data_IF_400063721017
#
_entry.id   IF_400063721017
#
_cell.length_a   1.000
_cell.length_b   1.000
_cell.length_c   1.000
_cell.angle_alpha   90.00
_cell.angle_beta   90.00
_cell.angle_gamma   90.00
#
_symmetry.space_group_name_H-M   'P 1'
#
loop_
_entity.id
_entity.type
_entity.pdbx_description
1 polymer ?
#
# COMPACT_ATOMS: atom_id res chain seq x y z
N UNK A 1 -20.45 -3.47 3.95
CA UNK A 1 -22.11 -2.73 3.97
C UNK A 1 -22.94 -3.30 2.97
N UNK A 2 -23.17 -3.64 1.75
CA UNK A 2 -23.75 -4.51 1.40
C UNK A 2 -24.10 -6.39 1.83
N UNK A 3 -23.05 -6.50 2.54
CA UNK A 3 -23.34 -8.16 2.58
C UNK A 3 -24.64 -7.91 4.23
N UNK A 4 -23.83 -6.76 5.19
CA UNK A 4 -25.20 -6.38 6.03
C UNK A 4 -26.51 -6.26 5.81
N UNK A 5 -26.59 -5.59 4.52
CA UNK A 5 -27.75 -5.14 3.95
C UNK A 5 -28.62 -6.42 3.21
N UNK A 6 -28.04 -7.64 3.57
CA UNK A 6 -28.62 -8.81 3.20
C UNK A 6 -28.47 -9.03 1.79
N UNK A 7 -27.42 -8.50 0.76
CA UNK A 7 -27.85 -8.81 -0.54
C UNK A 7 -26.34 -9.87 -0.75
N UNK A 8 -26.73 -11.01 -1.26
CA UNK A 8 -26.25 -12.48 -1.83
C UNK A 8 -24.93 -11.77 -2.38
N UNK A 9 -23.66 -12.98 -1.94
CA UNK A 9 -22.77 -12.49 -2.67
C UNK A 9 -22.59 -13.07 -4.40
N UNK A 10 -23.04 -13.83 -5.05
CA UNK A 10 -23.73 -13.89 -6.30
C UNK A 10 -23.84 -12.16 -6.94
N UNK A 11 -24.99 -11.94 -6.38
CA UNK A 11 -25.37 -10.52 -6.84
C UNK A 11 -24.55 -9.33 -6.41
N UNK A 12 -24.04 -9.16 -5.37
CA UNK A 12 -22.90 -8.04 -5.11
C UNK A 12 -21.86 -7.77 -6.38
N UNK A 13 -21.14 -9.73 -6.28
CA UNK A 13 -20.01 -9.66 -7.53
C UNK A 13 -20.91 -9.34 -8.91
N UNK A 14 -22.17 -9.54 -9.42
CA UNK A 14 -22.54 -9.43 -10.65
C UNK A 14 -22.80 -7.74 -10.33
N UNK A 15 -23.19 -6.50 -9.59
CA UNK A 15 -23.92 -6.05 -10.20
C UNK A 15 -22.65 -4.82 -9.17
N UNK A 16 -21.71 -4.87 -8.63
CA UNK A 16 -20.21 -3.92 -8.11
C UNK A 16 -19.59 -4.89 -7.90
N UNK A 17 -19.43 -5.21 -9.80
CA UNK A 17 -18.05 -5.78 -10.29
C UNK A 17 -16.67 -5.38 -9.64
N UNK A 18 -16.22 -4.00 -8.98
CA UNK A 18 -15.57 -2.77 -8.94
C UNK A 18 -15.19 -3.14 -7.25
N UNK A 19 -16.28 -3.35 -6.78
CA UNK A 19 -15.95 -3.74 -4.99
C UNK A 19 -15.21 -4.60 -4.92
N UNK A 20 -14.02 -5.17 -5.38
CA UNK A 20 -12.87 -6.13 -4.76
C UNK A 20 -13.08 -6.31 -3.42
N UNK A 21 -12.34 -7.41 -2.59
CA UNK A 21 -11.91 -8.05 -1.28
C UNK A 21 -12.79 -9.28 -0.92
N UNK A 22 -12.85 -8.64 0.44
CA UNK A 22 -13.56 -10.18 0.98
C UNK A 22 -14.71 -9.80 2.10
N UNK A 23 -15.58 -9.86 2.39
CA UNK A 23 -16.78 -10.05 3.12
C UNK A 23 -16.45 -10.41 4.16
N UNK A 24 -16.35 -9.37 5.38
CA UNK A 24 -15.91 -9.19 6.30
C UNK A 24 -17.06 -9.68 7.76
N UNK A 25 -18.57 -9.46 6.59
CA UNK A 25 -19.92 -9.58 7.93
C UNK A 25 -20.21 -11.11 8.63
N UNK A 26 -19.03 -12.16 8.14
CA UNK A 26 -18.97 -13.69 8.95
C UNK A 26 -18.37 -13.04 10.18
N UNK A 27 -17.29 -12.24 9.89
CA UNK A 27 -16.05 -12.56 11.44
C UNK A 27 -16.52 -11.43 12.24
N UNK A 28 -17.89 -10.76 11.79
CA UNK A 28 -18.55 -9.46 13.17
C UNK A 28 -19.76 -10.34 13.52
N UNK A 29 -20.49 -11.41 12.97
CA UNK A 29 -21.54 -12.10 13.23
C UNK A 29 -20.72 -12.75 14.25
N UNK A 30 -19.66 -13.59 14.29
CA UNK A 30 -18.77 -14.47 14.37
C UNK A 30 -17.54 -14.10 14.63
N UNK A 31 -17.13 -13.40 16.23
CA UNK A 31 -15.75 -12.83 16.17
C UNK A 31 -14.50 -13.85 16.67
N UNK A 32 -15.37 -15.12 16.81
CA UNK A 32 -14.25 -16.33 17.03
C UNK A 32 -14.01 -17.09 16.02
N UNK A 33 -14.78 -16.73 14.58
CA UNK A 33 -14.16 -17.18 13.50
C UNK A 33 -12.80 -16.33 12.70
N UNK A 34 -11.84 -17.56 12.44
CA UNK A 34 -10.81 -16.99 11.73
C UNK A 34 -10.91 -16.40 10.58
N UNK A 35 -11.92 -16.14 9.64
CA UNK A 35 -12.10 -15.15 8.46
C UNK A 35 -11.38 -15.46 7.31
N UNK A 36 -11.05 -14.67 6.49
CA UNK A 36 -10.43 -14.72 5.30
C UNK A 36 -8.81 -14.32 5.60
N UNK A 37 -8.44 -13.69 6.41
CA UNK A 37 -7.11 -12.83 7.24
C UNK A 37 -6.68 -14.04 7.68
N UNK A 38 -7.01 -14.99 8.45
CA UNK A 38 -6.20 -15.91 9.38
C UNK A 38 -6.22 -15.90 10.71
N UNK A 39 -5.21 -16.77 11.70
CA UNK A 39 -5.27 -16.49 12.71
C UNK A 39 -3.57 -16.50 13.12
N UNK A 40 -3.00 -16.29 13.87
CA UNK A 40 -1.91 -16.77 14.38
C UNK A 40 -1.46 -18.20 14.05
N UNK A 41 -2.30 -19.26 14.35
CA UNK A 41 -1.80 -20.46 14.59
C UNK A 41 -2.04 -21.38 12.82
N UNK A 42 -3.31 -20.57 12.08
CA UNK A 42 -3.80 -20.81 10.62
C UNK A 42 -3.54 -20.08 9.80
N UNK A 43 -2.61 -18.82 9.52
CA UNK A 43 -2.58 -17.85 8.62
C UNK A 43 -3.23 -18.26 7.53
N UNK A 44 -3.75 -17.08 7.11
CA UNK A 44 -5.25 -17.25 5.72
C UNK A 44 -3.83 -16.11 4.66
N UNK A 45 -5.33 -15.73 4.25
CA UNK A 45 -4.91 -15.05 2.68
C UNK A 45 -4.03 -13.78 2.96
N UNK A 46 -4.80 -12.89 4.16
CA UNK A 46 -4.19 -11.96 4.29
C UNK A 46 -5.17 -10.58 4.37
N UNK A 47 -4.57 -9.66 4.67
CA UNK A 47 -5.40 -7.89 4.23
C UNK A 47 -4.16 -7.39 3.83
N UNK A 48 -4.93 -6.70 2.85
CA UNK A 48 -3.82 -5.87 1.76
C UNK A 48 -3.93 -4.22 2.30
N UNK A 49 -2.31 -3.98 2.71
CA UNK A 49 -2.75 -2.65 2.93
C UNK A 49 -1.69 -1.91 1.87
N UNK A 50 -2.37 -0.57 1.75
CA UNK A 50 -1.69 0.37 0.55
C UNK A 50 -1.59 1.83 1.21
N UNK A 51 -0.60 2.50 0.48
CA UNK A 51 0.01 3.59 0.83
C UNK A 51 0.86 4.25 -0.21
N UNK A 52 -0.04 5.41 -0.78
CA UNK A 52 0.72 6.44 -1.92
C UNK A 52 0.19 7.65 -1.70
N UNK A 53 1.17 8.42 -1.10
CA UNK A 53 1.13 9.89 -0.38
C UNK A 53 1.94 10.70 -1.67
N UNK A 54 1.56 11.37 -2.21
CA UNK A 54 2.95 12.37 -3.07
C UNK A 54 3.27 13.26 -2.07
N UNK A 55 2.37 14.15 -0.76
CA UNK A 55 2.80 14.82 -0.37
C UNK A 55 3.73 14.19 0.98
N UNK A 56 4.46 12.44 1.16
CA UNK A 56 5.26 11.90 1.84
C UNK A 56 6.08 11.13 1.11
N UNK A 57 6.18 11.14 -0.29
CA UNK A 57 7.78 11.02 -1.09
C UNK A 57 8.80 11.21 -0.84
N UNK A 58 8.84 12.64 -0.58
CA UNK A 58 10.02 13.66 -0.38
C UNK A 58 9.86 14.58 1.13
N UNK A 59 10.33 14.10 2.30
CA UNK A 59 10.29 14.63 2.92
C UNK A 59 10.77 16.35 3.24
N UNK A 60 12.07 16.23 2.32
CA UNK A 60 13.00 17.30 1.73
C UNK A 60 12.43 18.37 1.36
N UNK A 61 11.41 17.69 -0.13
CA UNK A 61 10.87 18.67 -1.04
C UNK A 61 9.53 19.42 -0.41
N UNK A 62 8.79 18.59 0.83
CA UNK A 62 7.33 19.10 0.94
C UNK A 62 8.30 19.65 2.25
N UNK A 63 8.85 20.16 2.94
CA UNK A 63 9.45 21.05 3.79
C UNK A 63 9.77 21.69 2.96
N UNK A 64 10.26 22.48 1.94
CA UNK A 64 10.55 23.19 1.01
C UNK A 64 9.61 23.96 0.23
N UNK A 65 8.55 23.28 -0.04
CA UNK A 65 7.67 23.65 -0.83
C UNK A 65 6.21 24.23 0.28
N UNK A 66 6.24 23.15 1.85
CA UNK A 66 5.55 23.12 2.45
C UNK A 66 4.26 24.73 2.86
N UNK A 67 5.09 25.66 2.85
CA UNK A 67 4.34 27.28 2.58
C UNK A 67 3.80 27.56 1.27
N UNK A 68 4.72 26.36 0.28
CA UNK A 68 3.57 27.10 -0.88
C UNK A 68 2.19 26.27 -0.56
N UNK A 69 2.48 24.91 -0.74
CA UNK A 69 1.61 23.68 -0.60
C UNK A 69 0.21 24.38 0.10
N UNK A 70 0.63 25.08 1.13
CA UNK A 70 -0.70 25.76 2.27
C UNK A 70 -0.79 26.54 2.24
N UNK A 71 -0.08 27.95 1.29
CA UNK A 71 -0.50 28.95 0.98
C UNK A 71 -1.76 29.23 -0.08
N UNK A 72 -1.16 27.90 -1.32
CA UNK A 72 -2.09 27.19 -2.41
C UNK A 72 -3.52 26.94 -1.74
N UNK A 73 -3.94 26.01 -0.53
CA UNK A 73 -4.85 25.75 0.05
C UNK A 73 -5.32 26.44 0.94
N UNK A 74 -5.04 27.69 1.20
CA UNK A 74 -5.17 28.92 2.14
C UNK A 74 -6.24 29.81 1.41
N UNK A 75 -5.57 30.34 0.09
CA UNK A 75 -5.79 31.06 -0.73
C UNK A 75 -7.02 30.37 -1.37
N UNK A 76 -7.22 29.01 -1.29
CA UNK A 76 -8.16 28.14 -2.17
C UNK A 76 -9.30 28.03 -0.73
N UNK A 77 -9.20 28.23 0.68
CA UNK A 77 -10.75 28.44 1.07
C UNK A 77 -11.90 28.99 1.27
N UNK A 78 -11.69 29.62 -0.15
CA UNK A 78 -12.80 30.15 -0.34
C UNK A 78 -14.04 29.59 -1.63
N UNK A 79 -13.27 28.47 -1.92
CA UNK A 79 -13.49 27.42 -2.91
C UNK A 79 -14.15 25.89 -2.61
N UNK A 80 -15.27 25.41 -3.17
CA UNK A 80 -15.28 23.83 -2.46
C UNK A 80 -14.36 22.99 -2.95
N UNK A 81 -13.79 22.25 -2.25
CA UNK A 81 -12.87 21.36 -2.15
C UNK A 81 -12.73 20.25 -3.80
N UNK A 82 -12.72 21.00 -5.09
CA UNK A 82 -12.40 20.28 -6.08
C UNK A 82 -11.46 19.91 -6.81
N UNK A 83 -10.56 19.25 -6.10
CA UNK A 83 -9.02 19.50 -6.51
C UNK A 83 -9.18 18.63 -8.34
N UNK A 84 -9.56 18.47 -9.39
CA UNK A 84 -9.30 17.49 -10.02
C UNK A 84 -7.60 17.67 -10.36
N UNK A 85 -7.50 16.71 -11.97
CA UNK A 85 -5.92 16.63 -11.74
C UNK A 85 -5.20 17.31 -12.94
N UNK A 86 -5.70 18.33 -13.31
CA UNK A 86 -4.80 19.68 -13.85
C UNK A 86 -4.77 20.73 -13.08
N UNK A 87 -5.28 20.96 -11.59
CA UNK A 87 -4.60 21.72 -11.07
C UNK A 87 -3.95 21.57 -9.82
N UNK A 88 -4.00 20.08 -9.87
CA UNK A 88 -2.49 19.48 -9.12
C UNK A 88 -1.34 19.41 -10.03
N UNK A 89 -1.69 19.24 -11.02
CA UNK A 89 -0.60 19.42 -12.57
C UNK A 89 0.18 20.79 -12.68
N UNK A 90 -0.98 21.45 -12.57
CA UNK A 90 -0.39 23.32 -12.29
C UNK A 90 0.24 23.45 -10.79
N UNK A 91 0.08 22.79 -10.21
CA UNK A 91 0.64 23.23 -8.66
C UNK A 91 2.41 22.33 -9.23
N UNK A 92 2.32 21.18 -9.48
CA UNK A 92 3.25 20.47 -9.33
C UNK A 92 4.76 21.02 -10.25
N UNK A 93 3.95 21.70 -11.51
CA UNK A 93 4.70 22.84 -12.74
C UNK A 93 5.53 24.20 -11.53
N UNK A 94 4.87 24.56 -10.47
CA UNK A 94 5.44 25.56 -9.66
C UNK A 94 6.40 25.42 -8.58
N UNK A 95 6.13 23.98 -8.05
CA UNK A 95 7.02 23.36 -6.88
C UNK A 95 7.70 22.54 -7.37
N UNK A 96 7.82 21.88 -8.38
CA UNK A 96 8.80 20.88 -8.85
C UNK A 96 8.14 19.40 -8.48
N UNK A 97 9.00 18.49 -8.98
CA UNK A 97 8.96 17.12 -8.65
C UNK A 97 9.67 16.81 -7.36
N UNK A 98 9.07 15.68 -6.56
CA UNK A 98 9.56 14.99 -5.65
C UNK A 98 10.73 14.03 -6.17
N UNK A 99 11.66 13.88 -5.64
CA UNK A 99 12.22 12.36 -6.34
C UNK A 99 11.83 11.17 -6.33
N UNK A 100 11.39 10.73 -7.56
CA UNK A 100 10.24 9.76 -7.55
C UNK A 100 10.80 8.43 -7.24
N UNK A 101 12.27 7.83 -7.06
CA UNK A 101 13.28 7.23 -6.39
C UNK A 101 13.14 6.36 -5.17
N UNK A 102 12.76 8.14 -4.70
CA UNK A 102 12.79 7.60 -3.02
C UNK A 102 11.87 6.30 -2.33
N UNK A 103 12.19 5.59 -1.79
CA UNK A 103 11.45 3.96 -1.83
C UNK A 103 10.21 4.45 -0.54
N UNK A 104 9.50 5.40 -0.59
CA UNK A 104 8.39 5.93 0.66
C UNK A 104 6.69 5.56 0.03
N UNK A 105 6.41 4.96 -1.02
CA UNK A 105 5.18 4.24 -1.39
C UNK A 105 5.58 2.81 -0.67
N UNK A 106 4.27 2.06 -0.14
CA UNK A 106 4.53 1.21 0.18
C UNK A 106 3.26 0.17 -0.46
N UNK A 107 3.07 -0.96 -0.37
CA UNK A 107 2.27 -2.09 -0.06
C UNK A 107 2.61 -3.74 1.06
N UNK A 108 1.93 -3.64 1.26
CA UNK A 108 1.72 -4.78 2.63
C UNK A 108 0.53 -5.60 2.99
N UNK A 109 0.79 -6.96 3.44
CA UNK A 109 0.51 -7.64 3.65
C UNK A 109 0.24 -8.32 5.45
N UNK A 110 -0.81 -8.51 5.87
CA UNK A 110 -1.17 -8.93 6.87
C UNK A 110 -1.71 -10.47 7.24
N UNK A 111 -0.88 -11.78 7.31
CA UNK A 111 -1.89 -12.73 6.95
C UNK A 111 -2.47 -13.39 8.53
N UNK A 112 -2.80 -12.87 9.42
CA UNK A 112 -2.78 -13.52 10.85
C UNK A 112 -2.24 -13.55 11.53
N UNK A 113 -0.87 -13.76 11.15
CA UNK A 113 0.72 -14.00 11.79
C UNK A 113 1.85 -13.09 11.41
N UNK A 114 1.94 -13.23 10.49
CA UNK A 114 3.11 -12.36 9.71
C UNK A 114 2.72 -11.16 8.93
N UNK A 115 3.50 -9.80 9.04
CA UNK A 115 3.53 -8.94 8.15
C UNK A 115 4.68 -8.61 7.44
N UNK A 116 4.46 -8.50 6.26
CA UNK A 116 5.00 -8.25 4.94
C UNK A 116 5.22 -6.44 4.81
N UNK A 117 5.86 -5.56 4.72
CA UNK A 117 6.23 -4.40 4.25
C UNK A 117 7.30 -4.45 3.37
N UNK A 118 6.68 -4.24 1.51
CA UNK A 118 7.73 -3.81 0.60
C UNK A 118 7.70 -2.14 0.33
N UNK A 119 8.57 -1.54 0.74
CA UNK A 119 8.70 -0.45 -0.08
C UNK A 119 9.23 0.00 -1.16
N UNK A 120 9.05 1.33 -2.05
CA UNK A 120 9.47 1.09 -3.44
C UNK A 120 9.13 2.82 -3.93
N UNK A 121 9.71 3.13 -4.92
CA UNK A 121 9.44 4.35 -5.57
C UNK A 121 8.46 4.78 -6.45
N UNK A 122 7.86 5.99 -6.66
CA UNK A 122 6.62 6.36 -7.26
C UNK A 122 7.12 5.86 -8.83
N UNK A 123 7.97 6.28 -9.25
CA UNK A 123 8.61 5.49 -10.84
C UNK A 123 8.80 3.87 -10.72
N UNK A 124 8.60 3.25 -10.02
CA UNK A 124 9.02 1.83 -10.41
C UNK A 124 8.08 0.88 -9.16
N UNK A 125 6.64 1.47 -9.55
CA UNK A 125 5.58 0.24 -9.76
C UNK A 125 5.87 -1.18 -9.86
N UNK A 126 6.02 -2.26 -9.07
CA UNK A 126 6.81 -3.46 -9.40
C UNK A 126 6.21 -4.43 -8.88
N UNK A 127 5.99 -5.77 -9.37
CA UNK A 127 4.99 -7.35 -8.93
C UNK A 127 6.15 -8.07 -8.52
N UNK A 128 7.05 -8.70 -8.01
CA UNK A 128 8.25 -9.00 -8.60
C UNK A 128 7.75 -10.53 -7.61
N UNK A 129 8.24 -11.65 -8.57
CA UNK A 129 8.07 -13.18 -8.45
C UNK A 129 9.00 -13.71 -8.16
N UNK A 130 10.22 -13.22 -7.53
CA UNK A 130 11.23 -14.09 -6.37
C UNK A 130 11.91 -12.78 -5.44
N UNK A 131 12.27 -13.31 -4.21
CA UNK A 131 12.70 -12.93 -3.51
C UNK A 131 13.97 -11.77 -3.98
N UNK A 132 14.44 -12.35 -4.63
CA UNK A 132 15.78 -11.48 -5.53
C UNK A 132 15.27 -10.29 -5.92
N UNK A 133 14.35 -10.66 -6.96
CA UNK A 133 13.58 -9.20 -7.50
C UNK A 133 12.58 -8.35 -6.23
N UNK A 134 12.20 -9.07 -5.17
CA UNK A 134 11.64 -7.98 -4.15
C UNK A 134 12.45 -7.49 -3.39
N UNK A 135 14.23 -8.16 -3.14
CA UNK A 135 15.10 -7.34 -2.10
C UNK A 135 15.55 -6.31 -3.16
N UNK A 136 15.90 -6.46 -4.38
CA UNK A 136 16.63 -5.84 -5.16
C UNK A 136 15.67 -4.22 -5.12
N UNK A 137 14.61 -4.16 -5.90
CA UNK A 137 13.90 -3.07 -6.31
C UNK A 137 13.27 -2.78 -4.76
N UNK A 138 12.97 -3.26 -3.72
CA UNK A 138 12.19 -2.88 -2.57
C UNK A 138 12.96 -2.60 -1.29
N UNK A 139 12.94 -1.87 -0.53
CA UNK A 139 13.01 -1.95 1.33
C UNK A 139 12.03 -3.07 1.35
N UNK A 140 12.43 -3.93 2.26
CA UNK A 140 11.71 -4.94 2.80
C UNK A 140 11.57 -5.39 4.33
N UNK A 141 10.49 -4.96 4.80
CA UNK A 141 10.07 -5.44 6.42
C UNK A 141 9.14 -6.79 6.22
N UNK A 142 9.60 -7.60 6.82
CA UNK A 142 9.02 -8.82 7.61
C UNK A 142 9.47 -9.45 9.30
N UNK A 143 8.27 -9.39 9.58
CA UNK A 143 7.72 -9.34 11.24
C UNK A 143 6.92 -10.99 11.43
N UNK A 144 7.22 -11.62 12.35
CA UNK A 144 6.42 -12.38 12.77
C UNK A 144 5.49 -11.44 14.37
N UNK A 145 4.57 -11.27 14.22
CA UNK A 145 3.75 -10.42 15.25
C UNK A 145 3.23 -11.33 16.53
N UNK A 146 3.52 -12.62 16.44
CA UNK A 146 3.09 -13.57 17.53
C UNK A 146 4.47 -13.27 18.32
N UNK A 147 5.42 -13.15 18.56
CA UNK A 147 6.83 -13.02 18.68
C UNK A 147 6.93 -11.48 19.08
N UNK A 148 7.25 -10.77 17.94
CA UNK A 148 7.66 -9.53 17.80
C UNK A 148 5.93 -8.42 17.85
N UNK A 149 5.77 -8.33 18.43
CA UNK A 149 3.80 -7.57 18.50
C UNK A 149 4.91 -6.19 18.12
N UNK A 150 5.84 -5.55 18.82
CA UNK A 150 6.45 -4.47 18.62
C UNK A 150 7.22 -4.18 17.51
N UNK A 151 7.46 -5.50 16.07
CA UNK A 151 7.69 -4.74 15.20
C UNK A 151 9.29 -4.36 15.64
N UNK A 152 10.45 -4.63 16.32
CA UNK A 152 11.37 -4.78 16.57
C UNK A 152 12.59 -5.87 15.35
N UNK A 153 12.02 -6.65 14.84
CA UNK A 153 12.96 -7.87 14.50
C UNK A 153 12.47 -8.29 13.18
N UNK A 154 13.18 -7.34 12.38
CA UNK A 154 12.83 -7.30 10.98
C UNK A 154 13.79 -8.48 10.18
N UNK A 155 12.68 -9.98 9.77
CA UNK A 155 13.43 -11.39 9.76
C UNK A 155 13.09 -10.92 7.49
N UNK A 156 13.54 -10.08 7.05
CA UNK A 156 13.45 -10.06 5.74
C UNK A 156 14.87 -10.05 5.37
N UNK A 157 15.84 -9.22 6.40
CA UNK A 157 17.39 -9.22 6.23
C UNK A 157 18.14 -10.83 5.90
N UNK A 158 18.55 -11.21 5.17
CA UNK A 158 18.86 -12.27 4.59
C UNK A 158 20.10 -12.41 5.62
N UNK A 159 20.69 -11.58 6.13
CA UNK A 159 21.91 -11.68 7.76
C UNK A 159 21.34 -12.42 8.47
N UNK A 160 20.17 -11.47 9.00
CA UNK A 160 19.18 -11.94 10.23
C UNK A 160 19.53 -13.57 10.63
N UNK A 161 19.63 -14.13 12.05
CA UNK A 161 19.94 -15.54 12.10
C UNK A 161 18.65 -16.18 11.96
N UNK A 162 17.34 -15.73 11.96
CA UNK A 162 15.98 -16.77 11.79
C UNK A 162 15.65 -16.19 10.38
N UNK A 163 16.08 -15.53 9.04
CA UNK A 163 15.81 -15.40 8.24
C UNK A 163 15.32 -16.38 7.34
N UNK A 164 14.61 -17.05 6.89
CA UNK A 164 13.59 -18.07 6.14
C UNK A 164 13.17 -17.61 4.59
N UNK A 165 14.28 -17.71 4.06
CA UNK A 165 13.32 -17.29 2.29
C UNK A 165 12.25 -17.80 1.94
N UNK A 166 11.64 -19.18 2.30
CA UNK A 166 10.85 -19.58 2.19
C UNK A 166 9.16 -18.85 2.81
N UNK A 167 9.83 -18.16 3.73
CA UNK A 167 8.66 -17.74 4.69
C UNK A 167 8.60 -16.02 4.19
N UNK A 168 9.88 -15.60 3.22
CA UNK A 168 9.72 -14.57 2.86
C UNK A 168 8.85 -14.29 1.54
N UNK A 169 9.47 -15.64 0.46
CA UNK A 169 8.87 -15.61 -0.76
C UNK A 169 7.18 -16.30 -0.68
N UNK A 170 6.74 -16.88 0.46
CA UNK A 170 5.03 -17.35 0.58
C UNK A 170 4.56 -15.79 0.73
N UNK A 171 5.17 -14.96 1.76
CA UNK A 171 4.15 -14.27 1.81
C UNK A 171 4.34 -12.95 1.00
N UNK A 172 5.54 -12.74 0.30
CA UNK A 172 5.23 -12.20 -1.09
C UNK A 172 4.68 -12.49 -2.34
N UNK A 173 4.13 -13.79 -1.98
CA UNK A 173 3.23 -14.57 -2.98
C UNK A 173 1.67 -14.11 -2.47
N UNK A 174 1.51 -14.06 -1.60
CA UNK A 174 0.10 -13.33 -0.66
C UNK A 174 0.05 -12.50 -1.36
N UNK A 175 0.99 -11.16 -0.95
CA UNK A 175 0.70 -9.86 -1.42
C UNK A 175 0.54 -9.32 -3.04
N UNK A 176 1.45 -10.84 -4.20
CA UNK A 176 0.85 -10.52 -5.43
C UNK A 176 -0.47 -10.85 -5.76
N UNK A 177 -0.57 -12.14 -5.09
CA UNK A 177 -2.31 -12.33 -5.30
C UNK A 177 -3.39 -11.39 -5.29
N UNK A 178 -2.69 -10.66 -3.60
CA UNK A 178 -4.12 -9.92 -3.08
C UNK A 178 -4.11 -8.37 -4.08
N UNK A 179 -2.61 -8.01 -4.75
CA UNK A 179 -2.46 -6.74 -5.31
C UNK A 179 -3.26 -7.32 -6.68
N UNK A 180 -3.21 -8.17 -7.43
CA UNK A 180 -3.70 -8.93 -8.44
C UNK A 180 -5.04 -8.85 -8.35
N UNK A 181 -5.69 -9.31 -6.89
CA UNK A 181 -6.98 -10.02 -7.18
C UNK A 181 -7.77 -8.30 -6.79
N UNK A 182 -7.41 -7.22 -6.00
CA UNK A 182 -7.68 -6.11 -4.90
C UNK A 182 -7.91 -4.86 -6.34
N UNK A 183 -6.15 -4.59 -6.51
CA UNK A 183 -6.21 -3.85 -7.81
C UNK A 183 -6.48 -3.95 -8.57
N UNK A 184 -5.92 -4.76 -9.09
CA UNK A 184 -5.50 -5.07 -10.40
C UNK A 184 -3.95 -4.10 -11.36
N UNK A 185 -3.82 -3.31 -11.90
CA UNK A 185 -3.19 -2.97 -12.50
C UNK A 185 -2.63 -1.75 -11.06
N UNK A 186 -1.01 -2.34 -10.91
CA UNK A 186 -0.83 -1.48 -9.67
C UNK A 186 0.30 -0.59 -10.33
N UNK A 187 -0.27 1.40 -10.63
CA UNK A 187 0.26 2.01 -11.58
C UNK A 187 0.00 3.16 -10.64
N UNK A 188 0.97 4.58 -10.86
CA UNK A 188 0.85 5.69 -9.82
C UNK A 188 -0.39 6.02 -10.76
N UNK A 189 -1.29 7.11 -10.11
CA UNK A 189 -2.32 8.22 -10.77
C UNK A 189 -2.08 9.15 -11.52
N UNK A 190 -1.09 9.13 -11.22
CA UNK A 190 -0.20 10.23 -11.68
C UNK A 190 1.34 10.45 -11.31
N UNK A 191 2.15 10.09 -12.88
CA UNK A 191 3.59 10.51 -12.33
C UNK A 191 3.83 11.52 -12.93
N UNK A 192 4.79 12.81 -12.22
CA UNK A 192 5.15 13.68 -12.58
C UNK A 192 6.28 13.72 -13.56
N UNK A 193 6.09 14.41 -14.44
CA UNK A 193 7.13 14.01 -16.06
C UNK A 193 9.14 14.09 -14.92
N UNK A 194 9.34 12.83 -15.66
CA UNK A 194 10.90 13.00 -15.40
C UNK A 194 11.85 14.03 -15.31
N UNK A 195 11.48 14.93 -16.42
CA UNK A 195 12.54 16.49 -16.67
C UNK A 195 11.83 17.62 -16.17
N UNK A 196 10.97 17.33 -14.92
CA UNK A 196 10.94 18.74 -13.96
C UNK A 196 12.04 18.83 -13.40
N UNK A 197 12.39 20.03 -13.47
CA UNK A 197 13.94 20.73 -12.53
C UNK A 197 13.12 20.28 -11.19
N UNK A 198 14.03 19.59 -10.46
CA UNK A 198 13.97 19.43 -8.88
C UNK A 198 14.38 20.77 -8.27
N UNK A 199 13.83 21.41 -8.28
CA UNK A 199 14.08 22.87 -7.75
C UNK A 199 13.63 22.54 -6.29
#
# INVERSE_FOLDING_TARGET
ILAYAGLPEAERRKRYPLLKGYDLSGVVRDPTSVGPRGSSEKPGKGSLMTYDMIATIDGEWFNRNATKVFDAAAAQAGQEFHRGMEEFKGLVKEIGVPNLEKREMFRGVFDGRYKLVRYFGMGNYNLPASVQKLLADNDVALYDLLLDPEEMDNLANPAHPKYDEKLLAVMNQKLNALITEEIGEDKAMFTPPEKASQK
#
